data_IF_786718381107
#
_entry.id   IF_786718381107
#
_cell.length_a   1.000
_cell.length_b   1.000
_cell.length_c   1.000
_cell.angle_alpha   90.00
_cell.angle_beta   90.00
_cell.angle_gamma   90.00
#
_symmetry.space_group_name_H-M   'P 1'
#
loop_
_entity.id
_entity.type
_entity.pdbx_description
1 polymer ?
#
# COMPACT_ATOMS: atom_id res chain seq x y z
N UNK A 1 4.58 -26.80 1.69
CA UNK A 1 2.80 -27.08 0.93
C UNK A 1 2.13 -27.02 1.87
N UNK A 2 0.53 -26.61 1.51
CA UNK A 2 -0.19 -26.20 2.51
C UNK A 2 -0.46 -25.45 3.36
N UNK A 3 1.03 -24.26 3.39
CA UNK A 3 0.48 -23.04 4.20
C UNK A 3 -0.60 -22.33 3.44
N UNK A 4 -1.13 -21.42 4.59
CA UNK A 4 -1.72 -20.13 3.81
C UNK A 4 -1.01 -19.10 3.79
N UNK A 5 -1.30 -18.62 2.58
CA UNK A 5 -0.18 -17.26 2.00
C UNK A 5 -1.04 -16.25 2.00
N UNK A 6 -0.40 -15.20 3.12
CA UNK A 6 -0.83 -13.67 2.88
C UNK A 6 0.05 -12.58 2.23
N UNK A 7 -0.63 -12.06 1.33
CA UNK A 7 0.05 -10.92 0.95
C UNK A 7 0.12 -9.50 1.76
N UNK A 8 0.67 -8.44 1.89
CA UNK A 8 1.04 -7.44 2.20
C UNK A 8 0.58 -6.44 1.47
N UNK A 9 -0.33 -5.27 1.25
CA UNK A 9 -0.17 -4.27 0.22
C UNK A 9 -0.17 -3.41 0.83
N UNK A 10 0.80 -2.13 0.59
CA UNK A 10 0.89 -1.00 0.95
C UNK A 10 0.50 0.31 -0.09
N UNK A 11 -0.79 1.11 0.45
CA UNK A 11 -1.32 1.93 -0.41
C UNK A 11 -0.56 3.10 -0.37
N UNK A 12 -0.22 3.75 -1.06
CA UNK A 12 0.43 5.38 -1.34
C UNK A 12 2.29 5.21 -1.01
N UNK A 13 2.36 4.40 -2.00
CA UNK A 13 4.11 4.17 -2.41
C UNK A 13 4.70 5.26 -3.33
N UNK A 14 5.86 5.41 -3.25
CA UNK A 14 6.19 6.78 -4.14
C UNK A 14 6.14 6.43 -5.31
N UNK A 15 4.96 6.81 -6.17
CA UNK A 15 4.38 6.95 -7.82
C UNK A 15 3.77 6.17 -7.40
N UNK A 16 2.92 5.51 -6.62
CA UNK A 16 1.29 4.97 -6.97
C UNK A 16 0.12 5.90 -6.69
N UNK A 17 -0.53 5.54 -7.49
CA UNK A 17 -1.97 6.55 -7.56
C UNK A 17 -2.82 5.32 -7.27
N UNK A 18 -4.02 5.35 -6.97
CA UNK A 18 -5.12 4.59 -6.83
C UNK A 18 -5.36 3.71 -7.69
N UNK A 19 -4.98 4.13 -9.51
CA UNK A 19 -5.11 2.98 -10.57
C UNK A 19 -4.26 1.71 -10.23
N UNK A 20 -2.97 2.68 -9.82
CA UNK A 20 -1.58 1.52 -9.53
C UNK A 20 -2.15 0.45 -8.07
N UNK A 21 -2.67 1.00 -7.55
CA UNK A 21 -3.00 0.32 -6.10
C UNK A 21 -3.70 -1.23 -6.81
N UNK A 22 -5.09 -0.45 -7.66
CA UNK A 22 -5.97 -1.42 -8.02
C UNK A 22 -5.56 -2.07 -8.40
N UNK A 23 -4.66 -2.04 -9.93
CA UNK A 23 -4.01 -3.05 -10.82
C UNK A 23 -3.37 -3.87 -9.67
N UNK A 24 -2.54 -3.23 -8.87
CA UNK A 24 -1.66 -4.26 -7.98
C UNK A 24 -2.46 -5.06 -7.09
N UNK A 25 -3.91 -4.85 -6.69
CA UNK A 25 -4.80 -5.91 -6.21
C UNK A 25 -5.17 -6.60 -7.07
N UNK A 26 -5.56 -6.37 -8.51
CA UNK A 26 -5.71 -7.59 -8.96
C UNK A 26 -4.86 -8.61 -9.38
N UNK A 27 -3.63 -8.04 -9.50
CA UNK A 27 -1.89 -8.91 -9.91
C UNK A 27 -2.38 -9.83 -8.82
N UNK A 28 -2.24 -9.53 -7.68
CA UNK A 28 -2.29 -10.27 -6.38
C UNK A 28 -2.88 -11.31 -6.07
N UNK A 29 -4.00 -10.77 -6.18
CA UNK A 29 -5.25 -12.05 -6.08
C UNK A 29 -4.86 -13.08 -7.28
N UNK A 30 -4.70 -12.74 -8.53
CA UNK A 30 -4.18 -13.27 -10.36
C UNK A 30 -3.27 -14.68 -9.03
N UNK A 31 -2.62 -13.90 -8.20
CA UNK A 31 -1.26 -15.18 -7.46
C UNK A 31 -1.92 -16.36 -7.42
N UNK A 32 -2.93 -16.24 -6.31
CA UNK A 32 -3.67 -17.21 -5.42
C UNK A 32 -3.40 -17.01 -3.84
N UNK A 33 -3.30 -15.83 -3.50
CA UNK A 33 -3.27 -15.33 -2.32
C UNK A 33 -4.59 -15.75 -1.36
N UNK A 34 -4.06 -16.50 -0.41
CA UNK A 34 -5.16 -17.11 0.59
C UNK A 34 -5.62 -16.02 1.46
N UNK A 35 -4.98 -14.58 1.82
CA UNK A 35 -5.68 -13.48 2.38
C UNK A 35 -4.86 -12.30 1.84
N UNK A 36 -5.14 -11.28 2.29
CA UNK A 36 -4.30 -9.66 1.83
C UNK A 36 -4.33 -8.90 3.23
N UNK A 37 -3.05 -8.34 3.53
CA UNK A 37 -3.01 -7.56 4.66
C UNK A 37 -3.36 -6.12 4.27
N UNK A 38 -3.59 -5.39 4.00
CA UNK A 38 -4.40 -3.74 3.69
C UNK A 38 -3.46 -2.89 5.16
N UNK A 39 -3.42 -2.16 4.27
CA UNK A 39 -2.70 -1.05 4.96
C UNK A 39 -1.64 0.51 4.57
N UNK A 40 -1.76 1.52 4.95
CA UNK A 40 -1.40 2.67 4.15
C UNK A 40 0.26 2.60 4.07
N UNK A 41 0.55 3.50 3.20
CA UNK A 41 2.45 4.07 3.81
C UNK A 41 2.83 4.31 4.90
N UNK A 42 3.28 4.10 6.53
CA UNK A 42 3.77 4.70 7.08
C UNK A 42 5.30 5.18 6.91
N UNK A 43 5.33 6.68 7.20
CA UNK A 43 7.03 7.15 7.34
C UNK A 43 7.22 7.06 8.89
N UNK A 44 8.23 6.04 8.97
CA UNK A 44 8.51 5.43 10.15
C UNK A 44 9.88 6.29 10.59
N UNK A 45 10.05 6.98 11.72
CA UNK A 45 10.75 7.91 12.31
C UNK A 45 12.44 7.08 12.80
N UNK A 46 13.45 7.54 12.00
CA UNK A 46 14.48 7.19 11.26
C UNK A 46 14.93 6.35 10.42
N UNK A 47 13.91 5.95 9.63
CA UNK A 47 14.23 5.17 7.81
C UNK A 47 14.56 6.33 7.11
N UNK A 48 14.83 5.19 5.92
CA UNK A 48 15.46 6.40 4.96
C UNK A 48 14.74 7.48 4.66
N UNK A 49 12.72 6.59 4.45
CA UNK A 49 11.61 7.59 3.91
C UNK A 49 11.69 8.61 4.95
N UNK A 50 12.06 8.29 6.19
CA UNK A 50 11.54 9.59 7.02
C UNK A 50 12.65 10.79 6.53
N UNK A 51 14.18 10.54 6.41
CA UNK A 51 14.78 11.45 5.80
C UNK A 51 14.67 12.14 4.43
N UNK A 52 13.99 11.19 3.61
CA UNK A 52 13.25 12.35 2.07
C UNK A 52 12.27 12.93 2.84
N UNK A 53 11.25 12.57 3.60
CA UNK A 53 9.78 13.31 3.83
C UNK A 53 10.83 14.47 4.56
N UNK A 54 11.47 14.58 5.21
CA UNK A 54 11.65 15.32 6.47
C UNK A 54 12.80 16.80 5.62
N UNK A 55 13.07 15.89 4.32
CA UNK A 55 13.71 16.71 3.38
C UNK A 55 12.67 17.21 2.27
N UNK A 56 11.67 16.93 2.23
CA UNK A 56 10.35 17.41 1.11
C UNK A 56 10.32 16.44 -0.09
N UNK A 57 11.39 15.80 0.21
CA UNK A 57 11.70 14.96 -1.58
C UNK A 57 10.45 13.86 -1.29
N UNK A 58 9.76 13.47 -0.26
CA UNK A 58 8.49 12.30 -0.22
C UNK A 58 7.54 13.30 0.60
N UNK A 59 6.37 13.11 -0.10
CA UNK A 59 4.39 12.80 1.00
C UNK A 59 4.20 11.98 1.74
N UNK A 60 3.67 11.93 2.26
CA UNK A 60 2.86 10.58 2.84
C UNK A 60 1.65 10.51 2.32
N UNK A 61 0.67 9.85 2.39
CA UNK A 61 -0.71 9.58 1.74
C UNK A 61 -1.68 10.28 2.96
N UNK A 62 -2.50 11.26 2.51
CA UNK A 62 -3.44 11.65 3.22
C UNK A 62 -4.48 10.73 3.95
N UNK A 63 -5.32 10.38 5.13
CA UNK A 63 -6.16 9.76 5.29
C UNK A 63 -7.20 9.63 4.28
N UNK A 64 -7.75 10.87 3.86
CA UNK A 64 -8.94 10.62 2.89
C UNK A 64 -8.68 9.68 1.69
N UNK A 65 -7.83 10.19 0.68
CA UNK A 65 -7.26 9.53 -0.11
C UNK A 65 -6.67 7.84 0.38
N UNK A 66 -6.01 7.85 1.54
CA UNK A 66 -6.13 5.98 1.84
C UNK A 66 -6.95 5.45 2.00
N UNK A 67 -8.54 6.53 2.71
CA UNK A 67 -9.77 5.41 3.04
C UNK A 67 -10.36 5.41 1.76
N UNK A 68 -10.46 6.36 0.93
CA UNK A 68 -11.33 5.80 -0.90
C UNK A 68 -10.63 5.00 -1.43
N UNK A 69 -9.11 5.19 -1.23
CA UNK A 69 -8.37 4.25 -2.05
C UNK A 69 -8.91 2.71 -1.88
N UNK A 70 -8.50 2.09 -0.37
CA UNK A 70 -8.65 1.32 0.11
C UNK A 70 -9.90 0.67 0.43
N UNK A 71 -11.32 1.61 0.50
CA UNK A 71 -12.82 1.19 0.10
C UNK A 71 -12.89 0.39 -1.07
N UNK A 72 -11.93 0.95 -2.01
CA UNK A 72 -12.80 0.92 -3.64
C UNK A 72 -11.79 -0.70 -3.43
N UNK A 73 -10.64 -1.53 -2.87
CA UNK A 73 -9.81 -2.13 -2.99
C UNK A 73 -10.57 -3.53 -2.11
N UNK A 74 -11.55 -3.01 -1.17
CA UNK A 74 -12.20 -3.99 -0.12
C UNK A 74 -13.73 -4.21 -0.30
N UNK A 75 -14.04 -3.80 -1.81
CA UNK A 75 -15.44 -3.23 -1.94
C UNK A 75 -15.90 -4.87 -3.02
#
# INVERSE_FOLDING_TARGET
RGLKVCSHLIVGLPGEGQAECLQTLERVVETGVDGIKLHPLHIVKGSIMAKAWEAGRLNGIELEDYTLTAGEMIR
#
